data_IF_997927943429
#
_entry.id   IF_997927943429
#
_cell.length_a   1.000
_cell.length_b   1.000
_cell.length_c   1.000
_cell.angle_alpha   90.00
_cell.angle_beta   90.00
_cell.angle_gamma   90.00
#
_symmetry.space_group_name_H-M   'P 1'
#
loop_
_entity.id
_entity.type
_entity.pdbx_description
1 polymer ?
#
# COMPACT_ATOMS: atom_id res chain seq x y z
N UNK A 1 -6.59 -14.26 35.57
CA UNK A 1 -6.36 -13.09 35.79
C UNK A 1 -6.43 -12.04 35.07
N UNK A 2 -7.89 -11.55 34.90
CA UNK A 2 -8.43 -10.38 33.67
C UNK A 2 -7.30 -9.26 33.98
N UNK A 3 -6.51 -9.02 32.82
CA UNK A 3 -5.85 -7.26 32.85
C UNK A 3 -6.95 -6.85 31.65
N UNK A 4 -7.35 -6.25 31.85
CA UNK A 4 -8.29 -5.29 31.09
C UNK A 4 -7.01 -4.05 30.69
N UNK A 5 -6.23 -4.62 29.72
CA UNK A 5 -5.87 -3.38 28.55
C UNK A 5 -7.06 -2.58 28.44
N UNK A 6 -6.88 -1.03 28.76
CA UNK A 6 -8.15 -0.04 28.14
C UNK A 6 -7.64 0.54 27.16
N UNK A 7 -8.58 -0.41 26.14
CA UNK A 7 -9.06 -0.12 24.59
C UNK A 7 -8.69 1.73 24.75
N UNK A 8 -7.83 2.52 23.91
CA UNK A 8 -7.78 3.31 23.46
C UNK A 8 -9.16 4.05 22.78
N UNK A 9 -9.96 4.55 22.83
CA UNK A 9 -11.35 4.90 22.05
C UNK A 9 -11.13 4.77 20.53
N UNK A 10 -12.22 3.89 20.06
CA UNK A 10 -12.14 3.92 19.01
C UNK A 10 -12.67 5.10 18.15
N UNK A 11 -11.72 5.63 17.41
CA UNK A 11 -11.88 6.89 16.42
C UNK A 11 -12.75 6.15 15.34
N UNK A 12 -14.03 7.52 15.22
CA UNK A 12 -15.04 6.83 14.28
C UNK A 12 -14.78 6.36 13.05
N UNK A 13 -15.43 4.87 12.56
CA UNK A 13 -15.20 5.01 10.85
C UNK A 13 -15.70 5.63 10.12
N UNK A 14 -16.05 7.06 10.07
CA UNK A 14 -16.82 8.50 9.63
C UNK A 14 -15.18 8.93 8.43
N UNK A 15 -13.92 8.95 8.89
CA UNK A 15 -13.02 10.00 8.40
C UNK A 15 -12.44 8.94 7.16
N UNK A 16 -12.51 7.68 6.61
CA UNK A 16 -11.79 7.19 5.91
C UNK A 16 -11.94 7.33 4.58
N UNK A 17 -13.22 7.41 4.35
CA UNK A 17 -13.96 7.91 2.68
C UNK A 17 -12.97 9.15 2.49
N UNK A 18 -13.65 9.87 3.30
CA UNK A 18 -12.89 11.73 2.80
C UNK A 18 -11.31 11.57 2.79
N UNK A 19 -10.29 10.82 3.53
CA UNK A 19 -9.10 11.08 3.51
C UNK A 19 -8.63 10.19 2.08
N UNK A 20 -9.03 9.28 1.56
CA UNK A 20 -9.33 8.65 0.32
C UNK A 20 -9.76 9.31 -0.72
N UNK A 21 -11.15 10.39 -0.83
CA UNK A 21 -11.02 11.48 -1.80
C UNK A 21 -9.85 12.30 -1.53
N UNK A 22 -9.18 12.87 -0.71
CA UNK A 22 -7.97 13.69 -0.29
C UNK A 22 -6.76 13.41 -1.41
N UNK A 23 -6.53 11.76 -1.36
CA UNK A 23 -5.49 11.19 -2.11
C UNK A 23 -5.49 11.03 -3.34
N UNK A 24 -7.36 10.73 -4.02
CA UNK A 24 -7.73 10.66 -4.88
C UNK A 24 -7.77 12.07 -6.19
N UNK A 25 -7.70 13.04 -5.24
CA UNK A 25 -7.18 14.55 -6.08
C UNK A 25 -5.64 14.26 -6.41
N UNK A 26 -4.65 13.63 -5.71
CA UNK A 26 -3.13 13.79 -6.48
C UNK A 26 -3.55 13.46 -7.45
N UNK A 27 -4.69 12.30 -8.19
CA UNK A 27 -5.34 11.79 -9.39
C UNK A 27 -5.46 12.63 -10.38
N UNK A 28 -6.23 13.60 -10.01
CA UNK A 28 -6.81 14.54 -11.17
C UNK A 28 -6.19 15.39 -11.90
N UNK A 29 -4.55 15.97 -11.51
CA UNK A 29 -4.11 16.56 -12.26
C UNK A 29 -3.26 15.38 -13.65
N UNK A 30 -3.44 14.32 -13.09
CA UNK A 30 -2.65 13.27 -14.45
C UNK A 30 -3.97 12.64 -15.04
N UNK A 31 -5.25 12.50 -15.37
CA UNK A 31 -6.14 12.20 -15.77
C UNK A 31 -5.71 12.00 -17.54
N UNK A 32 -5.03 12.75 -18.05
CA UNK A 32 -4.73 12.22 -19.49
C UNK A 32 -3.59 11.13 -19.35
N UNK A 33 -2.43 11.09 -18.66
CA UNK A 33 -1.46 9.82 -18.57
C UNK A 33 -2.30 8.43 -17.96
N UNK A 34 -3.89 8.77 -16.83
CA UNK A 34 -4.24 7.91 -16.71
C UNK A 34 -5.08 6.94 -17.71
N UNK A 35 -5.77 7.77 -18.37
CA UNK A 35 -6.44 7.19 -19.80
C UNK A 35 -5.38 6.45 -20.46
N UNK A 36 -4.20 7.23 -20.69
CA UNK A 36 -3.18 6.54 -21.87
C UNK A 36 -2.96 4.89 -20.95
N UNK A 37 -2.42 5.27 -19.71
CA UNK A 37 -2.35 3.73 -18.90
C UNK A 37 -3.42 2.79 -19.01
N UNK A 38 -4.75 3.51 -18.78
CA UNK A 38 -5.85 2.45 -19.10
C UNK A 38 -5.94 2.10 -20.77
N UNK A 39 -5.77 2.53 -21.57
CA UNK A 39 -6.11 2.40 -23.19
C UNK A 39 -4.17 1.52 -23.63
N UNK A 40 -3.22 1.76 -22.48
CA UNK A 40 -2.04 0.73 -22.94
C UNK A 40 -2.32 -0.88 -22.15
N UNK A 41 -3.23 -0.98 -21.04
CA UNK A 41 -3.92 -2.05 -20.43
C UNK A 41 -4.67 -2.28 -21.48
N UNK A 42 -5.53 -1.68 -22.29
CA UNK A 42 -6.23 -2.52 -23.53
C UNK A 42 -6.05 -2.99 -24.64
N UNK A 43 -4.55 -2.03 -24.93
CA UNK A 43 -4.01 -3.02 -26.44
C UNK A 43 -3.35 -3.83 -25.89
N UNK A 44 -2.64 -3.72 -24.67
CA UNK A 44 -2.01 -5.17 -24.12
C UNK A 44 -3.27 -6.40 -23.93
N UNK A 45 -4.17 -5.93 -23.77
CA UNK A 45 -5.35 -7.42 -23.45
C UNK A 45 -5.54 -7.88 -25.33
N UNK A 46 -5.83 -6.59 -25.93
CA UNK A 46 -6.37 -7.00 -27.20
C UNK A 46 -4.87 -7.28 -27.88
N UNK A 47 -3.86 -7.29 -27.62
CA UNK A 47 -2.73 -8.34 -28.52
C UNK A 47 -2.64 -9.78 -28.17
N UNK A 48 -2.91 -9.66 -26.58
CA UNK A 48 -2.84 -11.09 -25.60
C UNK A 48 -3.91 -11.75 -26.55
N UNK A 49 -5.15 -11.37 -26.87
CA UNK A 49 -6.34 -12.36 -27.67
C UNK A 49 -5.42 -13.02 -29.46
N UNK A 50 -4.30 -12.52 -29.54
CA UNK A 50 -3.29 -12.74 -31.06
C UNK A 50 -2.76 -14.11 -30.63
N UNK A 51 -2.54 -14.21 -29.73
CA UNK A 51 -1.98 -15.69 -29.24
C UNK A 51 -2.55 -16.60 -28.97
N UNK A 52 -3.74 -16.88 -28.75
CA UNK A 52 -5.16 -17.88 -28.81
C UNK A 52 -5.49 -18.04 -30.21
N UNK A 53 -5.48 -16.47 -31.27
CA UNK A 53 -6.15 -16.90 -32.60
C UNK A 53 -4.97 -17.76 -33.06
N UNK A 54 -3.22 -17.25 -33.09
CA UNK A 54 -2.32 -17.75 -33.91
C UNK A 54 -2.16 -19.51 -33.59
N UNK A 55 -1.95 -19.72 -32.24
CA UNK A 55 -2.20 -21.61 -32.08
C UNK A 55 -2.93 -21.87 -32.83
N UNK A 56 -4.64 -21.36 -32.57
CA UNK A 56 -5.56 -21.99 -33.46
C UNK A 56 -5.35 -22.33 -34.91
N UNK A 57 -4.72 -21.35 -35.85
CA UNK A 57 -4.15 -21.30 -36.95
C UNK A 57 -2.79 -22.44 -37.38
N UNK A 58 -2.36 -22.40 -36.78
CA UNK A 58 -1.19 -23.14 -36.40
C UNK A 58 -1.65 -24.86 -36.20
N UNK A 59 -2.39 -25.04 -35.27
CA UNK A 59 -3.31 -26.43 -35.21
C UNK A 59 -4.39 -26.70 -36.48
N UNK A 60 -4.71 -25.92 -36.59
CA UNK A 60 -5.85 -26.01 -37.16
C UNK A 60 -5.82 -26.38 -39.11
N UNK A 61 -4.79 -25.19 -39.53
CA UNK A 61 -4.15 -24.97 -40.50
C UNK A 61 -2.99 -25.33 -40.69
N UNK A 62 -1.96 -25.16 -40.45
CA UNK A 62 -0.75 -25.35 -40.64
C UNK A 62 -0.17 -26.65 -40.65
N UNK A 63 -0.44 -27.29 -39.46
CA UNK A 63 -0.33 -28.35 -38.55
C UNK A 63 -1.41 -29.68 -39.89
N UNK A 64 -2.52 -29.37 -40.44
CA UNK A 64 -2.98 -30.24 -40.60
C UNK A 64 -3.01 -30.68 -42.87
N UNK A 65 -2.61 -29.53 -42.93
CA UNK A 65 -1.59 -29.02 -44.23
C UNK A 65 -0.61 -28.65 -44.97
N UNK A 66 0.22 -28.97 -43.47
CA UNK A 66 2.01 -28.91 -44.01
C UNK A 66 2.44 -27.81 -44.39
N UNK A 67 1.67 -26.62 -44.51
CA UNK A 67 1.97 -25.24 -44.89
C UNK A 67 2.78 -24.80 -44.27
N UNK A 68 4.23 -24.95 -44.91
CA UNK A 68 5.12 -24.44 -43.96
C UNK A 68 5.29 -22.72 -44.07
N UNK A 69 4.95 -22.24 -45.60
CA UNK A 69 5.31 -21.77 -45.94
C UNK A 69 4.25 -19.83 -44.58
N UNK A 70 3.05 -20.44 -44.80
CA UNK A 70 1.94 -20.14 -43.81
C UNK A 70 2.52 -20.16 -42.06
N UNK A 71 3.13 -21.36 -41.93
CA UNK A 71 4.32 -21.30 -40.52
C UNK A 71 5.15 -20.03 -40.53
N UNK A 72 5.66 -19.73 -41.46
CA UNK A 72 6.54 -18.60 -41.12
C UNK A 72 6.09 -17.26 -41.13
N UNK A 73 4.93 -16.70 -41.98
CA UNK A 73 4.08 -15.92 -41.91
C UNK A 73 3.91 -16.01 -40.51
N UNK A 74 3.04 -16.30 -40.13
CA UNK A 74 2.63 -16.45 -38.36
C UNK A 74 3.22 -16.44 -37.60
N UNK A 75 4.65 -17.06 -37.59
CA UNK A 75 5.56 -16.89 -36.90
C UNK A 75 6.51 -15.86 -36.92
N UNK A 76 6.55 -14.96 -37.56
CA UNK A 76 6.57 -13.72 -38.34
C UNK A 76 5.42 -12.49 -37.73
N UNK A 77 4.83 -12.97 -37.49
CA UNK A 77 3.33 -11.73 -37.07
C UNK A 77 3.14 -12.08 -35.45
N UNK A 78 3.43 -13.70 -34.88
CA UNK A 78 3.59 -14.00 -33.37
C UNK A 78 4.42 -12.63 -32.83
N UNK A 79 5.88 -12.54 -33.67
CA UNK A 79 7.22 -12.06 -33.19
C UNK A 79 7.04 -10.80 -33.45
N UNK A 80 5.91 -10.04 -34.13
CA UNK A 80 5.85 -8.80 -34.33
C UNK A 80 4.93 -8.22 -33.27
N UNK A 81 3.80 -8.80 -32.82
CA UNK A 81 2.45 -8.74 -32.07
C UNK A 81 3.26 -8.66 -30.75
N UNK A 82 4.39 -10.15 -30.58
CA UNK A 82 4.89 -10.00 -29.33
C UNK A 82 5.81 -9.16 -28.20
N UNK A 83 6.81 -8.77 -29.49
CA UNK A 83 7.38 -7.22 -29.64
C UNK A 83 6.83 -6.00 -29.15
N UNK A 84 5.41 -5.81 -30.13
CA UNK A 84 4.43 -4.44 -30.12
C UNK A 84 4.28 -4.72 -28.41
N UNK A 85 3.29 -6.11 -27.85
CA UNK A 85 3.20 -6.48 -26.71
C UNK A 85 4.47 -5.65 -25.68
N UNK A 86 5.59 -6.17 -25.62
CA UNK A 86 6.60 -6.27 -24.76
C UNK A 86 6.89 -4.16 -25.00
N UNK A 87 7.05 -3.45 -25.97
CA UNK A 87 6.73 -2.44 -26.02
C UNK A 87 5.99 -1.51 -25.32
N UNK A 88 4.53 -2.02 -25.86
CA UNK A 88 3.63 -1.40 -24.82
C UNK A 88 3.47 -1.63 -23.44
N UNK A 89 4.44 -2.68 -23.14
CA UNK A 89 4.11 -2.83 -21.21
C UNK A 89 5.45 -2.34 -20.69
N UNK A 90 6.84 -2.02 -21.46
CA UNK A 90 7.34 -0.72 -21.17
C UNK A 90 6.76 0.23 -21.12
N UNK A 91 6.17 0.68 -22.09
CA UNK A 91 5.75 2.13 -22.09
C UNK A 91 4.47 2.44 -20.68
N UNK A 92 3.39 1.58 -20.94
CA UNK A 92 2.32 1.15 -19.62
C UNK A 92 3.51 1.20 -18.25
N UNK A 93 4.18 0.41 -18.16
CA UNK A 93 5.27 0.58 -16.62
C UNK A 93 6.24 1.90 -16.62
N UNK A 94 6.86 2.62 -17.65
CA UNK A 94 7.31 3.76 -17.65
C UNK A 94 6.17 4.99 -16.99
N UNK A 95 4.68 5.01 -17.93
CA UNK A 95 3.73 5.83 -17.30
C UNK A 95 3.21 5.40 -16.03
N UNK A 96 3.06 4.79 -15.63
CA UNK A 96 3.80 4.45 -14.24
C UNK A 96 4.05 4.44 -13.36
N UNK A 97 5.16 4.46 -13.44
CA UNK A 97 6.53 4.92 -12.62
C UNK A 97 6.55 6.62 -12.79
N UNK A 98 6.32 7.47 -13.63
CA UNK A 98 6.32 8.42 -13.78
C UNK A 98 5.43 8.85 -13.01
N UNK A 99 3.60 9.01 -13.52
CA UNK A 99 2.67 9.14 -12.29
C UNK A 99 2.99 9.28 -11.30
N UNK A 100 3.80 7.91 -10.83
CA UNK A 100 4.00 7.40 -9.26
C UNK A 100 4.96 8.47 -8.53
N UNK A 101 6.01 9.03 -9.22
CA UNK A 101 7.02 9.91 -8.92
C UNK A 101 6.50 11.07 -8.59
N UNK A 102 5.38 11.90 -9.62
CA UNK A 102 4.98 13.30 -9.47
C UNK A 102 4.50 12.80 -8.01
N UNK A 103 3.30 12.21 -7.93
CA UNK A 103 2.36 12.04 -6.74
C UNK A 103 2.81 11.71 -5.14
N UNK A 104 4.62 10.87 -5.36
CA UNK A 104 5.31 10.49 -4.32
C UNK A 104 5.63 12.46 -3.90
N UNK A 105 5.89 13.04 -4.88
CA UNK A 105 6.66 13.94 -4.33
C UNK A 105 5.57 15.45 -3.96
N UNK A 106 4.50 15.11 -4.24
CA UNK A 106 3.26 16.06 -4.28
C UNK A 106 2.53 15.77 -2.66
N UNK A 107 2.86 14.70 -2.57
CA UNK A 107 2.23 14.11 -1.33
C UNK A 107 3.48 14.40 -0.23
N UNK A 108 4.48 13.88 -0.55
CA UNK A 108 5.93 14.37 0.49
C UNK A 108 5.46 15.68 0.84
N UNK A 109 6.01 16.50 -0.22
CA UNK A 109 5.72 18.06 0.17
C UNK A 109 4.81 18.92 0.86
N UNK A 110 3.27 17.80 0.41
CA UNK A 110 2.43 18.94 0.87
C UNK A 110 2.43 17.97 2.78
N UNK A 111 2.82 16.95 2.89
CA UNK A 111 2.81 16.30 4.18
C UNK A 111 4.00 16.94 5.01
N UNK A 112 5.12 17.15 4.36
CA UNK A 112 6.30 17.79 5.25
C UNK A 112 5.99 19.49 5.71
N UNK A 113 5.65 19.96 4.33
CA UNK A 113 4.60 21.32 5.06
C UNK A 113 3.54 21.75 5.88
N UNK A 114 2.46 20.83 5.73
CA UNK A 114 1.36 20.54 6.70
C UNK A 114 2.57 20.52 8.42
N UNK A 115 3.27 19.53 8.37
CA UNK A 115 3.84 19.04 9.89
C UNK A 115 4.53 20.43 10.03
N UNK A 116 5.62 21.04 9.26
CA UNK A 116 6.28 22.14 10.01
C UNK A 116 5.45 23.63 10.62
N UNK A 117 3.73 23.02 9.80
CA UNK A 117 3.36 24.22 10.89
C UNK A 117 2.23 23.70 11.88
N UNK A 118 2.45 22.02 12.73
CA UNK A 118 1.28 22.12 13.65
C UNK A 118 2.62 23.01 14.67
N UNK A 119 1.52 22.98 16.38
CA UNK A 119 2.20 23.46 17.34
C UNK A 119 3.00 22.63 17.58
N UNK A 120 3.75 23.22 18.57
CA UNK A 120 5.25 22.74 19.37
C UNK A 120 4.69 21.90 20.40
N UNK A 121 3.62 21.93 20.43
CA UNK A 121 2.91 20.76 21.46
C UNK A 121 3.03 19.31 21.14
N UNK A 122 2.38 19.13 19.74
CA UNK A 122 1.99 18.40 19.05
C UNK A 122 3.29 17.57 18.21
N UNK A 123 4.26 18.41 18.81
CA UNK A 123 5.86 17.31 18.60
C UNK A 123 6.01 16.93 20.11
N UNK A 124 5.78 17.43 21.09
CA UNK A 124 6.49 17.73 22.16
C UNK A 124 5.75 16.12 22.73
N UNK A 125 4.84 15.43 22.10
CA UNK A 125 3.89 14.42 22.44
C UNK A 125 4.25 13.03 21.56
N UNK A 126 4.82 13.25 20.93
CA UNK A 126 5.59 11.97 20.12
C UNK A 126 6.90 12.01 19.88
N UNK A 127 7.40 10.68 19.51
CA UNK A 127 8.56 10.23 19.07
C UNK A 127 9.28 10.55 17.86
N UNK A 128 10.04 10.88 17.71
CA UNK A 128 11.03 11.06 16.34
C UNK A 128 11.04 10.03 15.16
N UNK A 129 10.65 8.26 15.62
CA UNK A 129 10.49 7.33 15.25
C UNK A 129 9.15 7.56 14.76
N UNK A 130 8.13 7.71 15.37
CA UNK A 130 6.43 7.71 15.44
C UNK A 130 6.49 8.65 13.59
N UNK A 131 7.52 9.97 14.02
CA UNK A 131 7.44 10.60 12.71
C UNK A 131 8.25 10.68 11.42
N UNK A 132 8.77 9.55 11.44
CA UNK A 132 9.46 9.23 10.30
C UNK A 132 8.88 7.79 9.90
N UNK A 133 7.94 7.07 11.03
CA UNK A 133 6.81 6.09 10.44
C UNK A 133 5.83 6.83 9.44
N UNK A 134 5.66 8.27 9.67
CA UNK A 134 4.51 8.79 8.90
C UNK A 134 4.56 9.07 7.69
N UNK A 135 6.34 9.57 7.65
CA UNK A 135 6.07 9.80 6.52
C UNK A 135 6.78 8.86 5.89
N UNK A 136 6.90 7.46 6.11
CA UNK A 136 7.23 6.37 5.21
C UNK A 136 5.68 5.76 5.09
N UNK A 137 4.76 5.86 5.45
CA UNK A 137 3.29 5.81 5.68
C UNK A 137 2.86 6.20 4.49
N UNK A 138 3.67 7.45 4.24
CA UNK A 138 2.99 8.33 2.20
C UNK A 138 2.98 7.13 1.40
N UNK A 139 4.48 6.37 1.56
CA UNK A 139 4.77 5.69 0.23
C UNK A 139 4.08 4.44 0.31
N UNK A 140 3.49 4.14 1.58
CA UNK A 140 2.55 3.12 1.58
C UNK A 140 1.52 3.30 0.37
N UNK A 141 0.76 4.50 1.06
CA UNK A 141 -0.10 4.99 -0.16
C UNK A 141 -0.18 5.34 -1.46
N UNK A 142 0.91 4.90 -1.73
CA UNK A 142 1.30 5.73 -2.88
C UNK A 142 1.14 4.29 -3.71
N UNK A 143 1.68 3.36 -3.14
CA UNK A 143 1.83 1.99 -3.93
C UNK A 143 1.05 1.15 -3.63
N UNK A 144 -0.12 1.47 -2.88
CA UNK A 144 -1.57 1.16 -3.29
C UNK A 144 -2.25 1.81 -4.92
N UNK A 145 -1.78 3.33 -4.85
CA UNK A 145 -2.64 4.31 -5.61
C UNK A 145 -1.82 3.95 -7.25
N UNK A 146 -0.77 3.17 -7.40
CA UNK A 146 0.59 3.51 -9.01
C UNK A 146 1.22 2.28 -8.66
N UNK A 147 1.03 1.42 -7.96
CA UNK A 147 2.53 0.12 -8.05
C UNK A 147 0.89 -1.11 -8.30
N UNK A 148 1.57 -2.08 -8.13
CA UNK A 148 0.84 -3.00 -8.59
C UNK A 148 -0.68 -3.29 -8.34
N UNK A 149 -1.14 -2.67 -7.93
CA UNK A 149 -2.74 -2.55 -7.70
C UNK A 149 -3.52 -2.06 -8.48
N UNK A 150 -2.72 -0.73 -9.26
CA UNK A 150 -3.38 -0.31 -10.37
C UNK A 150 -3.71 -1.21 -11.50
N UNK A 151 -2.43 -1.73 -11.70
CA UNK A 151 -2.52 -2.87 -12.83
C UNK A 151 -3.37 -4.19 -12.76
N UNK A 152 -3.43 -4.23 -11.45
CA UNK A 152 -4.67 -5.43 -11.69
C UNK A 152 -5.88 -5.16 -11.46
N UNK A 153 -6.02 -3.90 -11.09
CA UNK A 153 -7.25 -3.85 -11.45
C UNK A 153 -7.54 -3.74 -12.75
N UNK A 154 -7.01 -2.93 -13.67
CA UNK A 154 -7.32 -2.75 -14.84
C UNK A 154 -7.20 -3.96 -15.49
N UNK A 155 -6.42 -4.85 -15.07
CA UNK A 155 -6.55 -6.36 -15.58
C UNK A 155 -7.21 -7.06 -15.52
N UNK A 156 -7.84 -6.78 -13.92
CA UNK A 156 -9.59 -7.51 -13.75
C UNK A 156 -10.57 -7.15 -14.27
N UNK A 157 -10.28 -5.84 -14.58
CA UNK A 157 -11.52 -4.94 -15.25
C UNK A 157 -11.86 -4.98 -16.87
N UNK A 158 -10.81 -5.92 -17.25
CA UNK A 158 -10.62 -6.07 -18.76
C UNK A 158 -10.53 -7.73 -18.94
N UNK A 159 -10.64 -8.18 -17.99
CA UNK A 159 -11.35 -9.97 -18.16
C UNK A 159 -12.32 -10.65 -18.69
N UNK A 160 -13.61 -9.32 -18.55
CA UNK A 160 -14.60 -9.66 -18.99
C UNK A 160 -14.71 -9.62 -20.82
N UNK A 161 -13.34 -9.06 -21.65
CA UNK A 161 -13.13 -9.23 -22.91
C UNK A 161 -12.51 -10.92 -23.44
N UNK A 162 -12.07 -11.33 -21.98
CA UNK A 162 -11.41 -12.64 -22.44
C UNK A 162 -12.55 -13.92 -22.12
N UNK A 163 -13.35 -13.53 -20.85
CA UNK A 163 -14.38 -14.19 -20.97
C UNK A 163 -15.50 -14.23 -21.96
N UNK A 164 -15.62 -13.10 -22.35
CA UNK A 164 -16.64 -13.08 -23.84
C UNK A 164 -16.41 -13.38 -24.93
N UNK A 165 -14.74 -13.87 -25.21
CA UNK A 165 -14.11 -14.40 -26.22
C UNK A 165 -14.34 -16.27 -25.70
N UNK A 166 -13.69 -16.64 -24.60
CA UNK A 166 -13.97 -17.33 -24.33
C UNK A 166 -15.51 -18.08 -24.60
N UNK A 167 -16.25 -17.56 -24.04
CA UNK A 167 -17.96 -17.84 -24.12
C UNK A 167 -18.19 -18.51 -25.66
N UNK A 168 -17.64 -17.17 -26.74
CA UNK A 168 -17.90 -17.16 -28.10
C UNK A 168 -16.94 -18.79 -28.49
N UNK A 169 -16.28 -19.12 -27.81
CA UNK A 169 -15.57 -20.64 -28.64
C UNK A 169 -16.51 -21.54 -27.90
N UNK A 170 -16.52 -21.76 -26.45
CA UNK A 170 -17.16 -22.88 -25.89
C UNK A 170 -18.34 -22.31 -24.52
N UNK A 171 -19.68 -21.86 -24.69
CA UNK A 171 -20.25 -22.02 -23.46
C UNK A 171 -20.08 -22.82 -22.32
N UNK A 172 -19.90 -24.49 -22.82
CA UNK A 172 -19.93 -25.21 -21.74
C UNK A 172 -18.58 -25.69 -21.29
N UNK A 173 -17.54 -25.13 -21.93
CA UNK A 173 -15.82 -24.74 -21.15
C UNK A 173 -15.88 -23.93 -20.12
N UNK A 174 -15.92 -22.97 -20.71
CA UNK A 174 -16.43 -21.71 -19.88
C UNK A 174 -17.25 -21.90 -18.47
N UNK A 175 -18.13 -22.62 -18.53
CA UNK A 175 -18.81 -22.88 -17.70
C UNK A 175 -17.66 -23.74 -16.14
N UNK A 176 -17.38 -24.67 -17.06
CA UNK A 176 -16.34 -25.30 -16.23
C UNK A 176 -15.40 -24.71 -15.53
N UNK A 177 -14.74 -23.48 -16.49
CA UNK A 177 -13.54 -22.74 -16.36
C UNK A 177 -13.92 -21.66 -15.17
N UNK A 178 -15.31 -21.53 -15.00
CA UNK A 178 -16.02 -20.86 -14.06
C UNK A 178 -15.79 -21.41 -13.06
N UNK A 179 -16.37 -22.51 -13.01
CA UNK A 179 -16.54 -23.42 -11.39
C UNK A 179 -15.22 -23.37 -10.65
N UNK A 180 -14.64 -23.75 -11.73
CA UNK A 180 -12.83 -23.93 -11.03
C UNK A 180 -11.99 -23.04 -10.69
N UNK A 181 -12.77 -22.06 -11.46
CA UNK A 181 -12.26 -20.31 -10.64
C UNK A 181 -13.14 -19.96 -9.27
N UNK A 182 -14.10 -20.22 -9.03
CA UNK A 182 -15.16 -19.89 -7.98
C UNK A 182 -14.38 -20.57 -6.43
N UNK A 183 -13.91 -21.44 -6.69
CA UNK A 183 -13.47 -21.79 -5.35
C UNK A 183 -11.94 -20.89 -4.85
N UNK A 184 -11.10 -20.25 -6.08
CA UNK A 184 -10.27 -19.58 -5.87
C UNK A 184 -10.42 -17.85 -5.16
N UNK A 185 -12.33 -17.54 -5.54
CA UNK A 185 -12.27 -16.27 -5.41
C UNK A 185 -13.04 -16.21 -3.85
N UNK A 186 -13.42 -17.62 -3.81
CA UNK A 186 -14.09 -17.49 -2.33
C UNK A 186 -12.59 -17.99 -1.35
N UNK A 187 -11.34 -18.57 -1.68
CA UNK A 187 -10.34 -18.47 -1.06
C UNK A 187 -9.43 -17.34 -0.58
N UNK A 188 -9.60 -16.29 -1.71
CA UNK A 188 -9.42 -14.73 -1.65
C UNK A 188 -9.90 -13.69 -0.82
N UNK A 189 -11.54 -14.47 -1.03
CA UNK A 189 -12.25 -13.58 0.37
C UNK A 189 -12.14 -13.96 2.00
N UNK A 190 -12.07 -15.58 1.61
CA UNK A 190 -11.87 -16.16 2.92
C UNK A 190 -11.06 -15.86 3.85
N UNK A 191 -9.64 -15.53 3.24
CA UNK A 191 -8.36 -15.25 4.26
C UNK A 191 -7.85 -14.27 4.24
N UNK A 192 -8.96 -13.23 3.70
CA UNK A 192 -8.49 -11.94 4.09
C UNK A 192 -8.94 -11.06 5.79
N UNK A 193 -9.87 -11.90 6.20
CA UNK A 193 -9.52 -11.72 8.07
C UNK A 193 -8.87 -12.13 8.67
N UNK A 194 -7.73 -13.36 8.04
CA UNK A 194 -6.84 -14.07 8.51
C UNK A 194 -5.70 -13.06 8.34
N UNK A 195 -5.45 -12.48 7.25
CA UNK A 195 -4.71 -11.94 6.90
C UNK A 195 -4.43 -10.63 8.02
N UNK A 196 -5.85 -10.11 7.99
CA UNK A 196 -5.53 -8.71 9.10
C UNK A 196 -5.49 -9.00 10.31
N UNK A 197 -5.44 -10.06 10.69
CA UNK A 197 -4.86 -10.60 12.05
C UNK A 197 -3.60 -10.70 11.87
N UNK A 198 -2.77 -11.47 10.76
CA UNK A 198 -1.55 -11.43 10.76
C UNK A 198 -0.67 -10.14 10.48
N UNK A 199 -1.37 -9.52 10.03
CA UNK A 199 -0.67 -8.33 10.04
C UNK A 199 -0.75 -7.12 10.82
N UNK A 200 -1.58 -7.43 11.87
CA UNK A 200 -2.19 -6.32 13.35
C UNK A 200 -0.76 -7.10 13.85
N UNK A 201 -0.62 -8.51 14.19
CA UNK A 201 0.23 -9.10 15.05
C UNK A 201 1.81 -8.96 14.77
N UNK A 202 1.80 -8.83 13.34
CA UNK A 202 3.15 -8.18 12.67
C UNK A 202 3.57 -6.97 13.40
N UNK A 203 2.69 -5.86 12.87
CA UNK A 203 2.92 -4.28 13.51
C UNK A 203 2.83 -4.19 14.66
N UNK A 204 2.54 -4.89 15.58
CA UNK A 204 2.91 -4.98 17.35
C UNK A 204 3.77 -5.35 17.45
N UNK A 205 4.51 -6.88 16.71
CA UNK A 205 6.02 -7.40 16.74
C UNK A 205 6.41 -6.73 16.23
N UNK A 206 7.20 -5.92 15.09
CA UNK A 206 7.70 -4.40 14.60
C UNK A 206 7.58 -3.72 15.41
N UNK A 207 6.62 -2.93 15.66
CA UNK A 207 7.15 -1.43 17.01
C UNK A 207 7.75 -2.74 17.98
N UNK A 208 7.53 -3.32 18.49
CA UNK A 208 8.08 -4.11 19.63
C UNK A 208 9.53 -3.51 19.25
N UNK A 209 10.31 -4.51 18.50
CA UNK A 209 11.44 -4.39 18.18
C UNK A 209 12.61 -3.80 18.36
N UNK A 210 11.56 -2.66 17.16
CA UNK A 210 12.15 -0.98 16.97
C UNK A 210 12.11 -0.63 17.81
N UNK A 211 11.43 -0.09 18.80
CA UNK A 211 11.37 0.11 20.30
C UNK A 211 12.89 -0.42 21.05
N UNK A 212 12.80 -1.54 21.52
CA UNK A 212 14.02 -2.11 21.84
C UNK A 212 15.10 -1.87 21.26
N UNK A 213 14.89 -1.37 20.03
CA UNK A 213 16.45 -1.02 19.11
C UNK A 213 16.85 -0.04 19.90
N UNK A 214 15.83 1.32 19.00
CA UNK A 214 16.22 2.71 19.75
C UNK A 214 15.84 2.81 21.29
N UNK A 215 15.79 2.54 22.07
CA UNK A 215 15.45 2.57 23.68
C UNK A 215 17.58 2.07 24.08
N UNK A 216 17.67 1.00 23.00
CA UNK A 216 19.34 0.73 23.10
C UNK A 216 20.16 1.27 22.71
N UNK A 217 20.13 2.20 21.78
CA UNK A 217 20.96 3.44 21.23
C UNK A 217 20.62 4.24 21.65
N UNK A 218 19.84 4.76 22.24
CA UNK A 218 19.71 6.02 23.18
C UNK A 218 20.22 6.04 24.34
N UNK A 219 20.33 4.44 25.53
CA UNK A 219 20.32 4.04 26.08
C UNK A 219 21.93 3.55 26.39
N UNK A 220 22.72 4.04 25.45
CA UNK A 220 23.88 3.49 25.01
C UNK A 220 25.01 3.46 26.03
N UNK A 221 25.44 5.13 26.76
CA UNK A 221 25.58 5.11 27.65
C UNK A 221 25.42 4.40 28.68
N UNK A 222 24.59 4.32 29.60
CA UNK A 222 23.99 3.87 30.55
C UNK A 222 24.29 2.28 30.23
N UNK A 223 23.93 1.62 29.12
CA UNK A 223 24.50 0.13 28.94
C UNK A 223 25.55 -0.14 29.42
N UNK A 224 26.44 0.48 28.50
CA UNK A 224 28.07 0.38 28.78
C UNK A 224 28.22 0.50 30.14
N UNK A 225 28.07 1.52 30.65
CA UNK A 225 28.00 1.48 32.21
C UNK A 225 27.76 1.03 33.26
N UNK A 226 26.74 -0.01 33.08
CA UNK A 226 26.13 -0.96 33.72
C UNK A 226 26.83 -2.33 33.48
N UNK A 227 27.27 -2.49 32.21
CA UNK A 227 27.66 -3.68 31.67
C UNK A 227 26.76 -4.74 31.36
N UNK A 228 25.49 -3.99 31.00
CA UNK A 228 23.63 -4.77 30.81
C UNK A 228 24.22 -5.39 29.06
N UNK A 229 24.83 -5.10 28.08
CA UNK A 229 24.81 -5.30 26.63
C UNK A 229 24.34 -6.70 26.64
N UNK A 230 24.54 -8.12 27.59
CA UNK A 230 24.01 -8.95 27.06
C UNK A 230 22.08 -9.39 27.29
N UNK A 231 21.87 -8.73 28.91
CA UNK A 231 20.43 -8.93 28.86
C UNK A 231 19.81 -7.70 27.96
N UNK A 232 20.23 -6.66 27.52
CA UNK A 232 19.63 -5.93 26.10
C UNK A 232 19.66 -6.42 25.06
N UNK A 233 21.03 -7.51 24.29
CA UNK A 233 20.86 -8.40 23.27
C UNK A 233 20.24 -9.13 23.49
N UNK A 234 19.85 -9.97 24.44
CA UNK A 234 18.22 -10.97 24.86
C UNK A 234 16.84 -10.72 24.78
N UNK A 235 17.02 -9.40 25.14
CA UNK A 235 15.76 -8.73 24.96
C UNK A 235 15.23 -8.44 23.79
N UNK A 236 15.93 -7.85 23.00
CA UNK A 236 16.14 -7.25 21.63
C UNK A 236 15.78 -9.00 20.79
N UNK A 237 16.89 -9.61 21.00
CA UNK A 237 17.11 -11.35 20.44
C UNK A 237 15.47 -11.77 20.44
N UNK A 238 14.64 -11.86 21.77
CA UNK A 238 13.32 -12.18 21.72
C UNK A 238 12.36 -11.94 21.06
N UNK A 239 12.17 -10.02 21.01
CA UNK A 239 11.66 -9.53 20.12
C UNK A 239 12.11 -10.01 18.77
N UNK A 240 13.18 -9.91 18.30
CA UNK A 240 13.40 -10.34 17.09
C UNK A 240 13.04 -11.79 16.55
N UNK A 241 13.18 -12.88 17.40
CA UNK A 241 12.40 -14.08 17.58
C UNK A 241 10.85 -14.14 17.32
N UNK A 242 10.32 -13.37 17.74
CA UNK A 242 9.22 -13.23 17.75
C UNK A 242 7.84 -12.49 16.12
N UNK A 243 8.79 -11.64 16.17
CA UNK A 243 8.71 -10.92 14.52
C UNK A 243 9.13 -12.13 13.55
N UNK A 244 10.35 -12.68 13.66
CA UNK A 244 10.26 -13.86 12.62
C UNK A 244 9.63 -14.55 12.76
N UNK A 245 9.31 -15.42 14.01
CA UNK A 245 8.19 -16.61 14.01
C UNK A 245 6.70 -16.02 12.84
N UNK A 246 6.44 -14.86 13.63
CA UNK A 246 5.17 -14.54 13.12
C UNK A 246 5.10 -14.17 11.18
N UNK A 247 6.49 -14.15 11.13
CA UNK A 247 6.64 -13.71 9.58
C UNK A 247 6.66 -14.90 8.71
N UNK A 248 7.35 -15.80 9.51
CA UNK A 248 7.38 -17.03 9.03
C UNK A 248 5.86 -17.90 8.81
N UNK A 249 4.69 -17.93 9.99
CA UNK A 249 3.45 -18.20 10.06
C UNK A 249 2.66 -17.57 8.84
N UNK A 250 2.74 -15.91 8.88
CA UNK A 250 2.29 -15.53 7.34
C UNK A 250 2.97 -16.32 5.99
N UNK A 251 4.16 -16.03 5.94
CA UNK A 251 4.46 -16.78 5.09
C UNK A 251 4.21 -18.43 4.26
N UNK A 252 4.09 -19.30 5.57
CA UNK A 252 3.74 -20.86 5.27
C UNK A 252 1.92 -20.31 5.07
N UNK A 253 1.25 -19.83 5.72
CA UNK A 253 0.13 -19.27 5.35
C UNK A 253 -0.26 -18.93 4.41
N UNK A 254 0.68 -18.00 3.27
CA UNK A 254 0.52 -17.95 2.11
C UNK A 254 0.60 -18.34 0.96
N UNK A 255 1.60 -19.59 1.21
CA UNK A 255 2.25 -20.42 0.67
C UNK A 255 1.29 -21.66 0.34
N UNK A 256 0.90 -21.85 1.54
CA UNK A 256 -0.75 -23.09 1.29
C UNK A 256 -2.02 -22.55 0.51
N UNK A 257 -2.40 -21.15 0.98
CA UNK A 257 -2.97 -20.70 0.12
C UNK A 257 -2.62 -20.65 -1.40
N UNK A 258 -1.64 -19.87 -1.77
CA UNK A 258 -0.77 -20.05 -3.63
C UNK A 258 -1.12 -21.41 -3.69
N UNK A 259 -0.76 -22.50 -3.16
CA UNK A 259 -0.40 -23.92 -3.74
C UNK A 259 -1.84 -24.63 -4.12
N UNK A 260 -2.88 -24.51 -2.73
CA UNK A 260 -4.15 -24.73 -3.17
C UNK A 260 -4.68 -24.18 -4.09
N UNK A 261 -4.70 -22.81 -4.81
CA UNK A 261 -4.91 -21.57 -5.26
C UNK A 261 -4.48 -22.65 -6.81
N UNK A 262 -3.46 -22.95 -6.82
CA UNK A 262 -2.16 -23.72 -8.00
C UNK A 262 -3.18 -25.03 -8.32
N UNK A 263 -3.40 -25.70 -6.91
CA UNK A 263 -4.54 -26.90 -7.50
C UNK A 263 -5.45 -26.46 -7.97
N UNK A 264 -5.77 -26.50 -7.64
CA UNK A 264 -7.53 -25.40 -8.05
C UNK A 264 -7.77 -25.35 -9.94
N UNK A 265 -6.14 -24.36 -9.74
CA UNK A 265 -6.22 -23.93 -11.05
C UNK A 265 -5.49 -24.78 -12.81
N UNK A 266 -5.09 -26.13 -12.24
CA UNK A 266 -4.70 -27.34 -12.83
C UNK A 266 -5.94 -28.26 -12.49
N UNK A 267 -6.43 -28.55 -11.65
CA UNK A 267 -7.41 -29.58 -11.80
C UNK A 267 -8.51 -29.13 -12.85
N UNK A 268 -8.85 -27.65 -12.91
CA UNK A 268 -9.45 -27.16 -13.71
C UNK A 268 -8.89 -27.21 -15.53
N UNK A 269 -7.68 -26.63 -15.44
CA UNK A 269 -7.12 -26.99 -16.80
C UNK A 269 -6.97 -28.73 -17.31
N UNK A 270 -6.89 -29.60 -16.09
CA UNK A 270 -7.32 -31.00 -16.54
C UNK A 270 -9.11 -31.14 -17.09
N UNK A 271 -9.55 -30.88 -16.06
CA UNK A 271 -11.13 -30.72 -16.49
C UNK A 271 -11.51 -30.35 -17.99
N UNK A 272 -10.97 -28.75 -18.11
CA UNK A 272 -11.55 -28.27 -19.55
C UNK A 272 -10.72 -29.04 -20.37
N UNK A 273 -9.41 -29.63 -20.53
CA UNK A 273 -8.47 -30.80 -21.41
C UNK A 273 -9.41 -31.75 -21.50
N UNK A 274 -10.13 -32.68 -20.38
CA UNK A 274 -10.37 -33.78 -20.64
C UNK A 274 -12.20 -33.72 -21.25
N UNK A 275 -12.49 -32.48 -20.79
CA UNK A 275 -14.10 -32.45 -21.21
C UNK A 275 -14.25 -31.51 -22.88
N UNK A 276 -12.85 -31.13 -23.23
CA UNK A 276 -12.25 -30.45 -24.52
C UNK A 276 -12.27 -31.24 -25.24
N UNK A 277 -11.78 -31.94 -25.44
CA UNK A 277 -10.93 -33.20 -25.64
C UNK A 277 -12.15 -34.14 -26.30
N UNK A 278 -13.46 -34.32 -25.28
CA UNK A 278 -14.49 -35.03 -26.08
C UNK A 278 -15.10 -34.57 -26.72
N UNK A 279 -15.46 -33.14 -26.64
CA UNK A 279 -16.06 -32.14 -27.34
C UNK A 279 -15.24 -32.06 -29.24
N UNK A 280 -14.20 -32.54 -29.22
CA UNK A 280 -13.28 -32.61 -29.85
C UNK A 280 -13.24 -33.56 -30.89
N UNK A 281 -13.45 -34.39 -30.50
CA UNK A 281 -13.96 -36.06 -30.91
C UNK A 281 -14.67 -36.10 -31.14
N UNK A 282 -15.73 -35.30 -30.67
CA UNK A 282 -17.65 -35.37 -31.59
C UNK A 282 -17.96 -34.56 -32.29
N UNK A 283 -16.38 -33.92 -33.14
CA UNK A 283 -16.72 -33.03 -34.06
C UNK A 283 -17.07 -31.49 -33.70
N UNK A 284 -17.53 -31.15 -32.58
CA UNK A 284 -18.09 -29.86 -31.92
C UNK A 284 -17.03 -28.66 -31.88
N UNK A 285 -15.87 -28.70 -31.78
CA UNK A 285 -14.46 -27.84 -31.50
C UNK A 285 -13.63 -28.48 -32.23
N UNK A 286 -12.45 -27.82 -32.36
CA UNK A 286 -11.24 -28.06 -33.54
C UNK A 286 -10.62 -28.16 -32.18
N UNK A 287 -9.22 -29.09 -32.51
CA UNK A 287 -7.80 -29.30 -31.89
C UNK A 287 -7.18 -27.96 -31.47
N UNK A 288 -7.10 -27.10 -32.44
CA UNK A 288 -7.00 -25.67 -32.50
C UNK A 288 -7.85 -24.71 -31.63
N UNK A 289 -8.90 -24.69 -31.73
CA UNK A 289 -9.64 -24.07 -30.86
C UNK A 289 -9.64 -24.26 -28.99
N UNK A 290 -9.20 -25.72 -28.84
CA UNK A 290 -9.05 -26.19 -27.77
C UNK A 290 -7.65 -25.81 -27.24
N UNK A 291 -7.06 -25.46 -27.84
CA UNK A 291 -5.76 -25.00 -27.77
C UNK A 291 -5.99 -23.64 -27.18
N UNK A 292 -6.40 -22.73 -28.25
CA UNK A 292 -6.57 -21.37 -27.81
C UNK A 292 -7.49 -21.50 -26.51
N UNK A 293 -8.59 -22.27 -26.83
CA UNK A 293 -9.34 -21.88 -25.26
C UNK A 293 -8.47 -22.04 -23.91
N UNK A 294 -7.64 -22.93 -24.05
CA UNK A 294 -6.60 -22.96 -22.48
C UNK A 294 -6.04 -21.89 -22.44
N UNK A 295 -5.64 -21.29 -23.77
CA UNK A 295 -4.50 -20.29 -23.50
C UNK A 295 -5.01 -18.85 -23.04
N UNK A 296 -6.95 -18.58 -23.55
CA UNK A 296 -7.43 -17.66 -23.12
C UNK A 296 -7.84 -17.68 -21.65
N UNK A 297 -7.73 -18.76 -21.45
CA UNK A 297 -8.06 -19.64 -20.12
C UNK A 297 -7.19 -18.71 -18.85
N UNK A 298 -5.61 -18.79 -19.46
CA UNK A 298 -4.64 -18.20 -18.61
C UNK A 298 -4.85 -16.60 -18.46
N UNK A 299 -4.87 -16.16 -19.04
CA UNK A 299 -5.34 -14.38 -19.08
C UNK A 299 -6.61 -14.05 -18.20
N UNK A 300 -7.60 -14.86 -18.11
CA UNK A 300 -8.52 -14.98 -16.88
C UNK A 300 -7.84 -15.32 -15.49
N UNK A 301 -6.77 -16.53 -15.48
CA UNK A 301 -6.50 -16.57 -13.97
C UNK A 301 -5.78 -16.14 -13.64
N UNK A 302 -4.54 -15.56 -14.23
CA UNK A 302 -3.73 -14.53 -13.96
C UNK A 302 -3.60 -13.54 -13.09
N UNK A 303 -4.75 -12.55 -13.18
CA UNK A 303 -5.52 -11.63 -12.27
C UNK A 303 -6.24 -11.62 -11.45
N UNK A 304 -6.56 -12.67 -11.23
CA UNK A 304 -7.03 -13.34 -10.21
C UNK A 304 -6.30 -13.69 -9.33
N UNK A 305 -5.35 -14.51 -9.84
CA UNK A 305 -4.08 -15.06 -9.03
C UNK A 305 -3.55 -13.93 -7.83
N UNK A 306 -2.93 -12.82 -8.76
CA UNK A 306 -2.76 -11.33 -8.21
C UNK A 306 -3.53 -10.31 -7.88
N UNK A 307 -5.03 -10.65 -7.57
CA UNK A 307 -5.66 -10.36 -6.77
C UNK A 307 -6.06 -10.10 -4.78
N UNK A 308 -5.04 -11.23 -4.76
CA UNK A 308 -4.98 -11.59 -3.02
C UNK A 308 -3.83 -10.82 -2.83
N UNK A 309 -2.85 -10.50 -3.51
CA UNK A 309 -1.74 -9.41 -3.28
C UNK A 309 -2.39 -7.82 -2.81
N UNK A 310 -3.40 -7.38 -4.04
CA UNK A 310 -4.52 -6.30 -3.46
C UNK A 310 -5.14 -6.26 -2.47
N UNK A 311 -5.25 -7.33 -1.97
CA UNK A 311 -6.17 -7.12 -0.81
C UNK A 311 -4.98 -6.82 0.41
N UNK A 312 -4.37 -7.33 0.58
CA UNK A 312 -3.36 -7.06 1.66
C UNK A 312 -2.83 -5.64 1.13
N UNK A 313 -2.18 -5.23 -0.14
CA UNK A 313 -1.79 -3.56 0.06
C UNK A 313 -2.88 -2.76 0.52
N UNK A 314 -4.14 -2.99 0.11
CA UNK A 314 -5.52 -2.53 0.51
C UNK A 314 -5.03 -2.09 1.76
N UNK A 315 -4.93 -3.04 2.80
CA UNK A 315 -4.96 -2.98 3.96
C UNK A 315 -3.82 -2.10 4.73
N UNK A 316 -2.37 -2.77 4.41
CA UNK A 316 -1.84 -1.66 4.87
C UNK A 316 -1.98 -0.33 4.26
N UNK A 317 -2.28 -0.11 3.05
CA UNK A 317 -2.55 1.57 3.38
C UNK A 317 -3.76 2.05 3.42
N UNK A 318 -5.17 1.23 4.12
CA UNK A 318 -5.88 1.72 4.82
C UNK A 318 -5.43 2.00 6.30
N UNK A 319 -4.37 0.92 7.40
CA UNK A 319 -3.46 1.61 8.41
C UNK A 319 -3.04 2.77 8.07
N UNK A 320 -1.89 2.98 7.29
CA UNK A 320 -1.33 3.92 6.54
C UNK A 320 -2.07 5.65 6.43
N UNK A 321 -3.39 5.19 6.21
CA UNK A 321 -4.28 6.20 5.95
C UNK A 321 -4.66 6.69 7.57
N UNK A 322 -5.20 5.97 8.34
CA UNK A 322 -5.67 5.81 9.46
C UNK A 322 -4.87 6.86 10.00
N UNK A 323 -3.44 6.44 10.00
CA UNK A 323 -2.03 7.04 10.67
C UNK A 323 -1.94 8.41 9.90
N UNK A 324 -1.91 8.66 8.70
CA UNK A 324 -1.99 9.83 8.13
C UNK A 324 -2.98 10.81 8.50
N UNK A 325 -4.12 10.89 8.73
CA UNK A 325 -5.52 11.55 8.84
C UNK A 325 -5.57 11.74 10.29
N UNK A 326 -4.54 11.53 10.92
CA UNK A 326 -4.41 11.97 12.17
C UNK A 326 -3.55 13.16 12.29
N UNK A 327 -2.91 12.99 11.45
CA UNK A 327 -1.55 14.06 11.42
C UNK A 327 -2.28 15.47 10.97
N UNK A 328 -2.73 15.05 9.71
CA UNK A 328 -3.76 15.96 8.44
C UNK A 328 -4.39 16.55 9.06
N UNK A 329 -5.24 16.39 10.14
CA UNK A 329 -6.61 16.40 11.04
C UNK A 329 -6.34 17.38 12.18
N UNK A 330 -5.20 17.37 12.58
CA UNK A 330 -4.08 17.86 13.45
C UNK A 330 -4.14 19.97 13.00
N UNK A 331 -4.62 21.16 14.27
CA UNK A 331 -4.82 22.14 13.54
C UNK A 331 -3.34 23.01 13.52
N UNK A 332 -2.88 23.01 12.62
CA UNK A 332 -1.47 24.28 12.48
C UNK A 332 -1.59 25.32 13.54
N UNK A 333 -0.30 25.58 13.83
CA UNK A 333 -0.39 26.77 14.71
C UNK A 333 -1.06 27.96 14.48
N UNK A 334 -0.89 28.28 13.27
CA UNK A 334 -1.14 29.48 12.52
C UNK A 334 -2.08 29.39 11.32
N UNK A 335 -3.45 29.86 11.20
CA UNK A 335 -4.36 29.75 10.08
C UNK A 335 -3.54 30.77 9.02
N UNK A 336 -3.23 30.14 7.66
CA UNK A 336 -2.90 30.18 6.29
C UNK A 336 -3.90 31.63 6.34
N UNK A 337 -3.16 33.45 6.28
CA UNK A 337 -3.90 34.37 6.00
C UNK A 337 -4.63 34.89 7.12
N UNK A 338 -4.63 34.59 8.12
CA UNK A 338 -5.44 35.16 9.34
C UNK A 338 -5.09 36.17 10.43
N UNK A 339 -3.19 35.96 10.45
CA UNK A 339 -2.15 36.98 10.95
C UNK A 339 -2.22 37.91 10.37
N UNK A 340 -2.36 39.26 10.42
CA UNK A 340 -1.71 40.22 9.70
C UNK A 340 -0.78 40.64 10.82
N UNK A 341 0.37 39.76 10.10
CA UNK A 341 1.85 39.79 10.99
C UNK A 341 1.77 40.99 10.89
N UNK A 342 2.43 41.65 12.36
CA UNK A 342 2.19 43.41 12.34
C UNK A 342 3.57 43.49 12.18
N UNK A 343 3.98 44.25 11.42
CA UNK A 343 5.21 44.60 11.19
C UNK A 343 5.94 45.83 12.33
N UNK A 344 6.44 45.07 13.27
CA UNK A 344 7.19 45.77 14.15
C UNK A 344 8.25 46.11 13.59
N UNK A 345 8.07 47.80 13.70
CA UNK A 345 9.57 48.30 13.03
C UNK A 345 10.69 48.65 13.79
N UNK A 346 10.59 48.71 14.88
CA UNK A 346 11.27 48.52 16.23
C UNK A 346 10.83 48.15 17.35
N UNK A 347 11.79 47.02 17.54
CA UNK A 347 11.20 46.64 19.44
C UNK A 347 12.19 47.42 20.59
N UNK A 348 11.53 48.06 21.00
CA UNK A 348 12.27 49.15 22.47
C UNK A 348 13.16 47.88 23.34
N UNK A 349 12.36 46.77 23.27
CA UNK A 349 12.65 45.85 24.35
C UNK A 349 11.91 45.47 25.83
N UNK A 350 11.20 46.46 26.09
CA UNK A 350 10.40 46.22 27.68
C UNK A 350 9.49 45.49 27.22
N UNK A 351 9.69 44.50 27.90
CA UNK A 351 9.00 43.14 28.38
C UNK A 351 8.32 42.64 29.37
N UNK A 352 7.36 42.66 29.40
CA UNK A 352 6.09 42.78 30.71
C UNK A 352 5.32 41.69 31.00
N UNK A 353 5.55 40.20 32.12
CA UNK A 353 4.58 39.33 32.07
C UNK A 353 3.45 40.01 33.02
N UNK A 354 2.33 39.42 33.11
CA UNK A 354 0.98 40.39 33.77
C UNK A 354 0.36 38.53 33.88
N UNK A 355 0.08 37.99 35.17
CA UNK A 355 -1.15 37.12 35.71
C UNK A 355 -0.47 35.91 34.60
N UNK A 356 1.06 35.67 33.95
CA UNK A 356 0.96 34.59 33.10
C UNK A 356 0.83 33.38 34.02
N UNK A 357 -0.20 32.29 33.30
CA UNK A 357 -0.60 30.78 33.77
C UNK A 357 -0.39 30.10 32.93
N UNK A 358 0.60 28.45 32.85
CA UNK A 358 0.80 27.99 31.52
C UNK A 358 1.26 26.64 32.00
N UNK A 359 0.70 25.80 31.40
CA UNK A 359 0.92 23.90 31.79
C UNK A 359 0.73 23.69 30.23
N UNK A 360 1.76 22.24 30.33
CA UNK A 360 2.01 21.78 28.87
C UNK A 360 0.62 20.87 28.55
N UNK A 361 -0.42 20.03 29.66
CA UNK A 361 -0.99 19.09 29.29
C UNK A 361 -2.40 20.27 30.20
N UNK A 362 -3.73 19.94 29.46
CA UNK A 362 -5.26 20.49 29.68
C UNK A 362 -5.11 20.11 30.82
N UNK A 363 -5.05 18.83 31.68
CA UNK A 363 -5.28 18.64 32.87
C UNK A 363 -4.01 18.17 34.05
N UNK A 364 -3.11 18.57 33.24
CA UNK A 364 -1.96 18.52 34.04
C UNK A 364 -1.76 19.97 34.95
N UNK A 365 -0.72 19.97 36.05
CA UNK A 365 -0.76 21.04 37.06
C UNK A 365 -0.07 21.78 36.10
N UNK A 366 -0.58 23.46 37.22
CA UNK A 366 0.01 25.03 36.19
C UNK A 366 1.56 24.86 36.67
N UNK A 367 2.32 24.74 35.67
CA UNK A 367 3.56 25.26 35.80
C UNK A 367 4.36 26.42 36.22
N UNK A 368 3.87 27.19 35.14
CA UNK A 368 3.53 28.73 35.83
C UNK A 368 2.50 29.42 36.66
N UNK A 369 2.10 29.72 37.19
CA UNK A 369 0.88 30.57 38.19
C UNK A 369 0.59 31.57 38.99
N UNK A 370 0.63 32.96 37.93
CA UNK A 370 0.22 34.15 38.13
C UNK A 370 1.60 34.62 38.21
N UNK A 371 2.50 34.45 37.27
CA UNK A 371 3.80 34.75 37.30
C UNK A 371 3.94 36.02 36.83
N UNK A 372 4.24 37.46 37.09
CA UNK A 372 4.24 38.95 36.68
C UNK A 372 5.45 39.51 37.27
N UNK A 373 6.40 39.81 35.97
CA UNK A 373 7.67 40.67 36.43
C UNK A 373 7.53 41.32 35.16
N UNK A 374 8.43 42.47 34.93
CA UNK A 374 8.68 43.75 34.14
C UNK A 374 10.17 43.57 34.24
N UNK A 375 10.88 43.61 32.72
CA UNK A 375 12.16 44.28 32.11
C UNK A 375 11.99 44.79 31.49
N UNK A 376 12.79 45.87 32.20
CA UNK A 376 12.67 47.43 31.19
C UNK A 376 13.93 47.19 30.35
N UNK A 377 13.89 48.02 29.44
CA UNK A 377 14.80 47.50 27.94
C UNK A 377 15.87 48.49 28.36
N UNK A 378 16.87 47.07 27.83
CA UNK A 378 18.51 47.76 28.08
C UNK A 378 19.41 46.84 29.39
N UNK A 379 18.12 45.89 29.99
CA UNK A 379 18.45 44.97 31.62
C UNK A 379 18.90 43.89 31.15
N UNK A 380 19.16 43.08 31.75
CA UNK A 380 19.66 41.76 31.77
C UNK A 380 18.97 40.73 32.72
N UNK A 381 17.71 39.94 32.23
CA UNK A 381 17.04 39.37 33.94
C UNK A 381 17.91 37.90 34.09
N UNK A 382 18.11 37.80 35.26
CA UNK A 382 18.27 36.42 35.95
C UNK A 382 17.32 35.66 36.36
N UNK A 383 17.08 34.35 35.72
CA UNK A 383 15.55 33.83 36.36
C UNK A 383 16.21 32.62 36.90
N UNK A 384 16.08 32.39 38.76
CA UNK A 384 16.57 31.27 39.18
C UNK A 384 15.32 31.15 40.33
N UNK A 385 15.91 29.18 40.58
CA UNK A 385 14.90 28.64 41.19
C UNK A 385 15.30 27.40 40.96
N UNK A 386 14.64 26.37 41.79
CA UNK A 386 14.79 24.64 41.87
C UNK A 386 14.97 23.88 40.79
N UNK A 387 15.13 23.34 40.14
CA UNK A 387 14.98 22.41 39.04
C UNK A 387 13.42 22.34 39.04
N UNK A 388 12.86 22.10 38.22
CA UNK A 388 11.57 22.13 37.85
C UNK A 388 10.45 22.94 38.03
N UNK A 389 11.43 24.53 38.41
CA UNK A 389 10.27 25.43 38.71
C UNK A 389 9.39 26.20 37.85
N UNK A 390 10.11 25.58 36.03
CA UNK A 390 9.24 26.35 34.59
C UNK A 390 10.42 27.32 34.80
N UNK A 391 11.60 27.61 35.12
CA UNK A 391 12.51 28.47 34.39
C UNK A 391 13.04 28.40 33.30
N UNK A 392 12.92 27.24 32.32
CA UNK A 392 12.97 27.51 30.80
C UNK A 392 11.81 27.16 30.43
N UNK A 393 10.44 27.26 31.05
CA UNK A 393 8.90 27.60 30.36
C UNK A 393 9.07 28.99 30.16
N UNK A 394 9.14 29.76 31.56
CA UNK A 394 9.59 30.84 31.37
C UNK A 394 10.76 31.68 30.50
#
# INVERSE_FOLDING_TARGET
MAMFVELAPKVSSRSGGWVWLRFARYLKPHRGLLLQLGLASLVLQLLGLATPKFTELIVDRVVVHKDLDLLHVILLGMLLITGGALLVSAVRTYIMAHIGRRISFAMLRNFYAHMLRLPLSWFGSRSSGDLVQRFQDNEEIKELMMGQTLGVALDCSLVVVYLGAMLAYSPALTGVSLLTVLPMIVLTFAQAPINMRFDRLQFDADAAEDATMIEAIHGAETIKTLGMERQVYTKWEEALARKLNLDWDQAMFGIGIGSLSQVFHHAGTLLVLWLGAHAVIEGKLTMGQLMAFLALSQHVFDPLLNLVGVVSEVQEAQVALERLSEVFDSEPEEEPGTTEAVELSHVEGNIVFEDVRFRYDADGPWILNGVSCELPAGQTLAIVGRSGSGKSTL
#
